data_IF_931501018343
#
_entry.id   IF_931501018343
#
_cell.length_a   1.000
_cell.length_b   1.000
_cell.length_c   1.000
_cell.angle_alpha   90.00
_cell.angle_beta   90.00
_cell.angle_gamma   90.00
#
_symmetry.space_group_name_H-M   'P 1'
#
loop_
_entity.id
_entity.type
_entity.pdbx_description
1 polymer ?
#
# COMPACT_ATOMS: atom_id res chain seq x y z
N UNK A 1 11.29 -21.11 -1.66
CA UNK A 1 10.17 -21.20 -0.48
C UNK A 1 8.80 -21.09 -1.59
N UNK A 2 7.66 -22.30 -1.29
CA UNK A 2 6.81 -22.44 -2.42
C UNK A 2 5.57 -21.74 -2.19
N UNK A 3 4.67 -21.25 -3.44
CA UNK A 3 3.85 -20.18 -3.08
C UNK A 3 3.01 -20.75 -2.36
N UNK A 4 2.55 -22.03 -1.86
CA UNK A 4 1.23 -22.30 -1.14
C UNK A 4 2.01 -22.01 0.41
N UNK A 5 3.35 -22.03 0.78
CA UNK A 5 3.49 -22.07 2.44
C UNK A 5 3.52 -20.57 2.48
N UNK A 6 4.50 -19.56 1.67
CA UNK A 6 3.78 -18.26 1.39
C UNK A 6 2.91 -17.73 1.52
N UNK A 7 1.61 -18.16 0.87
CA UNK A 7 0.49 -17.81 0.98
C UNK A 7 0.11 -17.86 2.16
N UNK A 8 0.15 -19.01 3.09
CA UNK A 8 0.09 -19.34 4.28
C UNK A 8 0.44 -18.81 5.28
N UNK A 9 1.71 -18.50 5.38
CA UNK A 9 2.51 -17.83 6.31
C UNK A 9 2.31 -15.95 6.24
N UNK A 10 1.96 -15.27 4.85
CA UNK A 10 1.56 -13.86 5.30
C UNK A 10 0.24 -13.86 6.34
N UNK A 11 -1.04 -14.79 6.62
CA UNK A 11 -2.13 -14.78 7.05
C UNK A 11 -1.94 -15.38 8.53
N UNK A 12 -0.61 -15.80 9.29
CA UNK A 12 -0.31 -15.46 10.32
C UNK A 12 0.04 -14.45 11.39
N UNK A 13 -0.48 -14.90 12.51
CA UNK A 13 -0.50 -13.52 13.38
C UNK A 13 0.62 -13.07 14.05
N UNK A 14 1.22 -12.39 14.75
CA UNK A 14 1.97 -12.16 14.83
C UNK A 14 2.89 -13.92 16.37
N UNK A 15 1.96 -13.80 16.79
CA UNK A 15 1.90 -14.94 18.37
C UNK A 15 2.28 -16.02 17.20
N UNK A 16 1.98 -16.17 16.53
CA UNK A 16 1.42 -17.84 15.42
C UNK A 16 3.12 -17.38 14.37
N UNK A 17 3.25 -16.86 14.51
CA UNK A 17 4.75 -16.42 14.14
C UNK A 17 6.15 -16.28 14.93
N UNK A 18 5.67 -16.82 16.17
CA UNK A 18 6.87 -16.60 17.36
C UNK A 18 7.99 -17.88 17.35
N UNK A 19 7.37 -18.96 16.55
CA UNK A 19 8.62 -19.84 16.25
C UNK A 19 9.38 -19.56 15.02
N UNK A 20 9.06 -18.79 14.24
CA UNK A 20 9.53 -18.27 13.15
C UNK A 20 10.45 -17.20 12.99
N UNK A 21 11.42 -17.09 13.72
CA UNK A 21 12.10 -16.21 14.31
C UNK A 21 11.36 -14.64 14.36
N UNK A 22 11.36 -13.71 14.98
CA UNK A 22 10.02 -12.29 15.19
C UNK A 22 10.88 -11.19 14.88
N UNK A 23 11.36 -11.17 13.53
CA UNK A 23 11.10 -9.82 12.67
C UNK A 23 10.58 -9.52 12.12
N UNK A 24 9.85 -8.48 12.67
CA UNK A 24 8.64 -7.74 12.18
C UNK A 24 8.88 -6.91 11.24
N UNK A 25 9.74 -6.98 10.39
CA UNK A 25 9.96 -6.40 8.85
C UNK A 25 8.93 -6.85 8.06
N UNK A 26 8.27 -5.55 7.34
CA UNK A 26 7.23 -5.90 6.00
C UNK A 26 7.93 -6.87 5.14
N UNK A 27 7.35 -7.23 4.67
CA UNK A 27 7.53 -8.55 3.79
C UNK A 27 6.75 -8.20 2.24
N UNK A 28 7.49 -7.89 1.38
CA UNK A 28 7.31 -7.87 0.10
C UNK A 28 7.93 -8.88 -0.56
N UNK A 29 6.32 -9.93 -1.30
CA UNK A 29 6.66 -10.95 -2.08
C UNK A 29 6.31 -10.77 -3.29
N UNK A 30 7.20 -11.00 -4.40
CA UNK A 30 6.39 -10.87 -5.52
C UNK A 30 7.04 -12.36 -6.39
N UNK A 31 5.36 -12.96 -6.97
CA UNK A 31 6.01 -14.24 -7.93
C UNK A 31 6.12 -13.88 -8.79
N UNK A 32 7.03 -14.39 -9.84
CA UNK A 32 6.98 -14.28 -11.02
C UNK A 32 6.87 -15.68 -12.08
N UNK A 33 5.46 -15.69 -12.44
CA UNK A 33 5.62 -17.28 -13.06
C UNK A 33 5.11 -18.40 -12.24
N UNK A 34 4.38 -19.21 -12.93
CA UNK A 34 4.22 -20.53 -12.02
C UNK A 34 4.47 -21.57 -13.11
N UNK A 35 5.21 -22.77 -12.28
CA UNK A 35 5.16 -24.35 -13.49
C UNK A 35 3.98 -24.89 -13.41
N UNK A 36 2.90 -24.53 -12.25
CA UNK A 36 1.65 -25.32 -11.76
C UNK A 36 0.63 -24.30 -12.02
N UNK A 37 -0.29 -23.90 -13.25
CA UNK A 37 -1.61 -23.27 -13.20
C UNK A 37 -2.42 -23.62 -12.17
N UNK A 38 -2.91 -24.78 -12.02
CA UNK A 38 -4.11 -24.99 -11.31
C UNK A 38 -3.74 -24.73 -9.93
N UNK A 39 -2.21 -24.95 -9.20
CA UNK A 39 -1.72 -24.44 -7.91
C UNK A 39 -1.91 -23.38 -7.70
N UNK A 40 -1.63 -22.55 -8.73
CA UNK A 40 -1.59 -20.86 -8.58
C UNK A 40 -3.22 -20.48 -8.35
N UNK A 41 -3.92 -20.99 -9.52
CA UNK A 41 -5.38 -20.37 -9.37
C UNK A 41 -5.83 -20.59 -8.25
N UNK A 42 -5.75 -21.76 -7.78
CA UNK A 42 -6.11 -22.57 -6.28
C UNK A 42 -6.06 -21.44 -5.06
N UNK A 43 -4.55 -20.84 -5.15
CA UNK A 43 -3.76 -20.29 -4.37
C UNK A 43 -4.20 -18.85 -4.12
N UNK A 44 -4.71 -18.38 -5.62
CA UNK A 44 -5.41 -16.88 -5.27
C UNK A 44 -6.85 -16.98 -5.15
N UNK A 45 -7.86 -18.30 -5.65
CA UNK A 45 -8.82 -18.33 -5.09
C UNK A 45 -8.84 -18.53 -3.80
N UNK A 46 -7.69 -19.09 -2.68
CA UNK A 46 -8.01 -18.96 -1.07
C UNK A 46 -7.46 -17.64 -0.72
N UNK A 47 -6.67 -17.37 -1.42
CA UNK A 47 -5.74 -15.62 -0.78
C UNK A 47 -7.29 -14.70 -1.17
N UNK A 48 -8.16 -14.73 -2.08
CA UNK A 48 -9.50 -14.04 -2.24
C UNK A 48 -10.64 -14.21 -1.47
N UNK A 49 -10.50 -15.06 -1.03
CA UNK A 49 -11.51 -15.87 0.27
C UNK A 49 -11.25 -15.05 1.65
N UNK A 50 -9.82 -15.05 1.62
CA UNK A 50 -9.17 -14.70 2.83
C UNK A 50 -9.68 -13.28 3.07
N UNK A 51 -9.10 -12.74 1.84
CA UNK A 51 -9.37 -11.28 2.20
C UNK A 51 -11.08 -10.55 2.29
N UNK A 52 -11.62 -11.18 1.39
CA UNK A 52 -12.70 -11.10 1.57
C UNK A 52 -14.24 -11.44 3.14
N UNK A 53 -12.89 -12.28 3.71
CA UNK A 53 -13.72 -12.51 5.50
C UNK A 53 -13.11 -11.95 6.07
N UNK A 54 -11.92 -10.73 6.03
CA UNK A 54 -10.57 -10.43 6.60
C UNK A 54 -11.13 -8.69 5.64
N UNK A 55 -11.91 -7.91 5.44
CA UNK A 55 -11.58 -6.64 4.70
C UNK A 55 -11.38 -6.22 5.78
N UNK A 56 -10.99 -5.95 7.34
CA UNK A 56 -10.59 -4.57 7.84
C UNK A 56 -9.00 -4.54 8.42
N UNK A 57 -8.66 -5.64 7.43
CA UNK A 57 -6.54 -5.80 7.73
C UNK A 57 -6.58 -6.61 6.45
N UNK A 58 -7.28 -6.45 5.22
CA UNK A 58 -6.94 -6.69 3.75
C UNK A 58 -7.15 -6.18 2.45
N UNK A 59 -6.56 -5.61 1.94
CA UNK A 59 -6.66 -5.06 0.55
C UNK A 59 -6.56 -6.00 -0.64
N UNK A 60 -7.84 -6.45 -1.63
CA UNK A 60 -6.87 -7.34 -2.92
C UNK A 60 -7.01 -6.18 -3.85
N UNK A 61 -5.64 -5.91 -4.86
CA UNK A 61 -6.02 -5.14 -5.99
C UNK A 61 -6.04 -5.62 -7.04
N UNK A 62 -6.76 -5.98 -7.95
CA UNK A 62 -7.20 -7.05 -9.18
C UNK A 62 -7.29 -6.27 -10.56
N UNK A 63 -6.10 -6.36 -11.09
CA UNK A 63 -5.16 -5.01 -11.83
C UNK A 63 -5.23 -3.97 -11.42
N UNK A 64 -5.53 -2.64 -12.61
CA UNK A 64 -4.98 -1.31 -12.19
C UNK A 64 -5.59 -0.53 -11.02
N UNK A 65 -5.35 -0.21 -10.20
CA UNK A 65 -5.89 0.37 -8.97
C UNK A 65 -6.33 2.10 -9.99
N UNK A 66 -8.21 2.14 -9.28
CA UNK A 66 -8.27 2.84 -9.83
C UNK A 66 -8.19 4.73 -9.16
N UNK A 67 -8.18 5.84 -9.91
CA UNK A 67 -8.03 6.86 -9.19
C UNK A 67 -9.16 7.39 -8.63
N UNK A 68 -9.91 8.01 -7.62
CA UNK A 68 -10.86 8.42 -7.48
C UNK A 68 -11.10 9.69 -8.02
N UNK A 69 -11.53 10.31 -8.80
CA UNK A 69 -11.30 11.73 -9.46
C UNK A 69 -12.14 12.73 -8.39
N UNK A 70 -13.23 12.93 -7.76
CA UNK A 70 -13.29 13.41 -6.75
C UNK A 70 -11.94 14.04 -5.93
N UNK A 71 -11.54 12.60 -5.42
CA UNK A 71 -10.67 12.64 -4.52
C UNK A 71 -9.58 13.24 -4.51
N UNK A 72 -9.20 12.92 -6.28
CA UNK A 72 -7.76 13.63 -6.72
C UNK A 72 -8.18 14.85 -7.11
N UNK A 73 -9.09 15.66 -6.95
CA UNK A 73 -9.64 17.04 -6.98
C UNK A 73 -9.27 17.72 -5.95
N UNK A 74 -10.04 17.53 -4.61
CA UNK A 74 -9.98 17.69 -3.44
C UNK A 74 -8.62 17.87 -3.40
N UNK A 75 -7.94 16.56 -3.11
CA UNK A 75 -6.28 16.55 -2.37
C UNK A 75 -5.26 17.66 -3.69
N UNK A 76 -5.98 17.58 -4.77
CA UNK A 76 -5.10 18.15 -5.68
C UNK A 76 -5.03 19.70 -5.48
N UNK A 77 -6.35 20.32 -4.55
CA UNK A 77 -6.32 21.66 -4.20
C UNK A 77 -5.27 22.11 -2.84
N UNK A 78 -5.54 21.25 -2.33
CA UNK A 78 -4.69 20.84 -0.96
C UNK A 78 -3.31 20.75 -1.10
N UNK A 79 -2.41 20.17 -2.30
CA UNK A 79 -1.38 19.78 -2.88
C UNK A 79 -0.82 21.17 -3.46
N UNK A 80 -1.58 21.80 -4.32
CA UNK A 80 -1.17 23.09 -4.96
C UNK A 80 -1.13 24.36 -3.73
N UNK A 81 -1.28 24.21 -2.48
CA UNK A 81 -0.86 25.25 -1.18
C UNK A 81 0.62 25.39 -1.09
N UNK A 82 1.10 23.49 -1.19
CA UNK A 82 2.39 23.33 -0.90
C UNK A 82 3.45 23.42 -1.45
N UNK A 83 4.56 24.11 -1.20
CA UNK A 83 5.69 24.76 -1.83
C UNK A 83 6.85 24.24 -1.60
N UNK A 84 6.75 22.96 -0.83
CA UNK A 84 7.89 22.06 -0.18
C UNK A 84 8.04 20.79 -1.93
N UNK A 85 9.30 20.33 -1.54
CA UNK A 85 9.04 18.64 -2.26
C UNK A 85 8.22 17.70 -0.81
N UNK A 86 8.58 18.10 -0.14
CA UNK A 86 8.00 16.69 1.13
C UNK A 86 7.00 17.56 2.03
N UNK A 87 5.96 16.49 2.53
CA UNK A 87 5.07 16.24 2.70
C UNK A 87 4.87 16.47 4.59
N UNK A 88 3.95 17.52 5.16
CA UNK A 88 4.35 17.48 6.33
C UNK A 88 2.78 17.03 7.29
N UNK A 89 2.58 16.56 8.42
CA UNK A 89 1.52 16.12 8.93
C UNK A 89 0.33 16.96 8.68
N UNK A 90 0.54 18.38 8.73
CA UNK A 90 -0.54 19.21 8.19
C UNK A 90 -0.86 19.34 6.82
N UNK A 91 -0.38 19.01 5.74
CA UNK A 91 -0.98 18.91 4.34
C UNK A 91 -1.55 17.71 4.35
N UNK A 92 -1.84 16.86 5.32
CA UNK A 92 -2.42 15.06 4.86
C UNK A 92 -3.78 15.52 6.30
N UNK A 93 -4.09 16.34 6.62
CA UNK A 93 -5.02 16.74 7.82
C UNK A 93 -6.46 15.53 7.36
N UNK A 94 -6.67 15.18 8.62
CA UNK A 94 -7.96 14.41 7.80
C UNK A 94 -7.59 13.00 7.35
N UNK A 95 -6.61 12.93 6.77
CA UNK A 95 -5.98 12.01 6.45
C UNK A 95 -6.12 10.30 7.55
N UNK A 96 -5.81 10.60 8.30
CA UNK A 96 -5.91 9.53 9.77
C UNK A 96 -6.44 10.82 10.93
N UNK A 97 -6.50 9.96 12.26
CA UNK A 97 -6.85 10.79 13.58
C UNK A 97 -5.93 11.70 13.79
N UNK A 98 -5.93 12.59 13.81
CA UNK A 98 -4.66 13.83 14.52
C UNK A 98 -4.42 13.13 15.53
N UNK A 99 -2.71 13.14 16.00
CA UNK A 99 -2.09 12.75 16.65
C UNK A 99 -1.77 11.43 16.59
N UNK A 100 -2.17 10.77 15.79
CA UNK A 100 -1.36 9.20 15.70
C UNK A 100 -0.54 8.55 15.57
N UNK A 101 0.20 8.12 16.14
CA UNK A 101 1.75 7.15 15.51
C UNK A 101 1.82 7.33 13.78
N UNK A 102 0.54 6.72 13.55
CA UNK A 102 0.11 6.20 11.86
C UNK A 102 0.49 7.05 10.99
N UNK A 103 -0.15 8.43 11.76
CA UNK A 103 -0.27 9.73 10.83
C UNK A 103 1.84 10.38 10.13
N UNK A 104 2.35 10.10 11.44
CA UNK A 104 3.71 10.44 11.32
C UNK A 104 4.42 8.66 10.57
N UNK A 105 4.07 7.66 10.61
CA UNK A 105 4.62 6.71 10.04
C UNK A 105 4.08 6.87 8.59
N UNK A 106 3.25 7.11 8.14
CA UNK A 106 3.00 7.70 6.92
C UNK A 106 3.19 8.87 6.31
N UNK A 107 2.99 9.79 6.54
CA UNK A 107 4.13 10.93 5.77
C UNK A 107 5.51 10.79 6.01
N UNK A 108 6.31 10.02 6.71
CA UNK A 108 7.66 8.96 6.89
C UNK A 108 7.89 8.32 5.60
N UNK A 109 7.06 7.51 5.79
CA UNK A 109 6.96 6.22 4.53
C UNK A 109 6.98 6.94 2.96
N UNK A 110 5.65 8.07 2.75
CA UNK A 110 5.36 9.15 1.49
C UNK A 110 6.08 9.64 1.45
N UNK A 111 7.33 10.32 1.85
CA UNK A 111 8.49 11.04 1.66
C UNK A 111 9.39 10.05 1.15
N UNK A 112 9.33 8.91 1.85
CA UNK A 112 10.45 8.20 1.55
C UNK A 112 10.63 7.80 -0.05
N UNK A 113 8.95 7.55 -0.36
CA UNK A 113 8.66 7.05 -1.67
C UNK A 113 8.94 8.28 -2.84
N UNK A 114 8.47 9.47 -2.49
CA UNK A 114 8.98 10.82 -2.54
C UNK A 114 10.32 10.49 -3.83
N UNK A 115 11.22 10.76 -2.26
CA UNK A 115 12.56 10.27 -2.58
C UNK A 115 13.17 9.61 -3.70
N UNK A 116 12.28 8.15 -3.72
CA UNK A 116 12.67 7.03 -4.55
C UNK A 116 12.57 7.11 -5.36
N UNK A 117 11.24 8.13 -5.72
CA UNK A 117 10.56 8.31 -7.09
C UNK A 117 11.56 9.51 -7.88
N UNK A 118 11.67 10.35 -7.07
CA UNK A 118 12.67 11.39 -7.85
C UNK A 118 13.95 11.06 -8.22
N UNK A 119 14.87 10.11 -7.38
CA UNK A 119 15.86 9.17 -7.82
C UNK A 119 15.60 8.74 -9.14
N UNK A 120 14.56 7.37 -9.40
CA UNK A 120 14.31 6.72 -10.09
C UNK A 120 13.85 7.46 -11.89
N UNK A 121 12.82 8.02 -11.42
CA UNK A 121 11.81 8.45 -12.73
C UNK A 121 12.18 10.31 -13.00
N UNK A 122 13.40 10.82 -12.52
CA UNK A 122 13.64 11.80 -13.21
C UNK A 122 12.37 12.99 -13.94
N UNK A 123 11.64 13.19 -12.63
CA UNK A 123 10.44 13.86 -13.16
C UNK A 123 10.60 14.99 -13.76
N UNK A 124 10.31 15.27 -14.90
CA UNK A 124 10.10 16.24 -15.48
C UNK A 124 9.89 17.72 -15.54
N UNK A 125 9.00 18.03 -14.67
CA UNK A 125 8.57 18.91 -14.30
C UNK A 125 7.70 18.74 -12.58
N UNK A 126 8.01 20.09 -11.95
CA UNK A 126 6.93 19.83 -10.69
C UNK A 126 5.48 19.17 -10.77
N UNK A 127 4.85 19.72 -11.76
CA UNK A 127 3.49 19.47 -11.83
C UNK A 127 3.11 18.10 -11.74
N UNK A 128 4.54 17.29 -12.99
CA UNK A 128 4.11 15.62 -13.16
C UNK A 128 4.83 14.80 -11.67
N UNK A 129 5.34 15.38 -10.59
CA UNK A 129 5.35 14.94 -9.36
C UNK A 129 4.61 15.13 -8.27
N UNK A 130 4.21 16.36 -8.54
CA UNK A 130 2.44 17.07 -7.55
C UNK A 130 1.38 15.62 -8.12
N UNK A 131 1.35 15.97 -9.06
CA UNK A 131 0.34 14.62 -9.85
C UNK A 131 0.86 13.21 -9.33
N UNK A 132 2.01 12.52 -9.06
CA UNK A 132 2.69 11.58 -8.51
C UNK A 132 2.01 11.39 -6.57
N UNK A 133 2.57 12.26 -6.06
CA UNK A 133 2.15 12.24 -4.03
C UNK A 133 0.64 12.76 -4.36
N UNK A 134 -0.15 13.58 -5.15
CA UNK A 134 -1.40 13.11 -5.43
C UNK A 134 -2.02 11.44 -5.73
N UNK A 135 -1.91 11.35 -6.18
CA UNK A 135 -2.05 9.85 -6.60
C UNK A 135 -1.77 8.90 -5.43
N UNK A 136 -0.79 9.30 -4.94
CA UNK A 136 -0.29 8.30 -3.45
C UNK A 136 -1.40 8.65 -3.01
N UNK A 137 -1.65 9.60 -2.13
CA UNK A 137 -2.31 10.03 -1.31
C UNK A 137 -3.60 9.85 -1.32
N UNK A 138 -4.24 9.84 -2.49
CA UNK A 138 -5.46 9.14 -3.17
C UNK A 138 -6.34 8.09 -2.88
N UNK A 139 -4.85 6.87 -3.39
CA UNK A 139 -4.87 5.86 -3.21
C UNK A 139 -5.07 5.64 -1.67
N UNK A 140 -3.81 6.08 -0.83
CA UNK A 140 -4.19 5.75 0.83
C UNK A 140 -5.98 6.19 1.29
N UNK A 141 -5.95 7.07 0.76
CA UNK A 141 -7.30 7.82 1.28
C UNK A 141 -8.12 6.71 0.78
N UNK A 142 -8.20 6.09 -0.40
CA UNK A 142 -9.45 5.33 -0.69
C UNK A 142 -9.55 3.63 -0.72
N UNK A 143 -8.11 3.09 -0.04
CA UNK A 143 -7.95 1.79 0.11
C UNK A 143 -7.71 1.12 1.53
N UNK A 144 -7.22 2.61 1.86
CA UNK A 144 -6.63 2.15 3.33
C UNK A 144 -7.70 2.68 4.67
N UNK A 145 -7.84 4.07 4.47
CA UNK A 145 -8.94 5.01 5.11
C UNK A 145 -10.50 5.00 4.88
N UNK A 146 -10.89 4.78 3.89
CA UNK A 146 -12.43 4.29 3.87
C UNK A 146 -13.04 3.12 3.69
N UNK A 147 -11.96 1.71 3.98
CA UNK A 147 -11.62 0.63 4.10
C UNK A 147 -11.47 0.20 5.58
N UNK A 148 -11.50 0.87 5.87
CA UNK A 148 -10.98 1.22 7.74
C UNK A 148 -10.61 -0.11 7.71
N UNK A 149 -9.12 -0.03 7.24
CA UNK A 149 -7.61 -1.05 7.62
C UNK A 149 -7.35 -0.72 8.94
N UNK A 150 -7.28 -1.50 9.85
CA UNK A 150 -6.38 -1.47 11.09
C UNK A 150 -5.58 -1.92 10.97
N UNK A 151 -4.45 -0.70 11.26
CA UNK A 151 -2.84 -1.08 11.39
C UNK A 151 -3.30 -1.16 13.32
N UNK A 152 -3.43 -2.51 13.62
CA UNK A 152 -2.34 -2.31 14.89
C UNK A 152 -1.17 -3.38 15.19
N UNK A 153 -0.92 -3.48 16.66
CA UNK A 153 0.91 -4.56 16.66
C UNK A 153 0.35 -5.87 16.68
N UNK A 154 -1.05 -6.15 16.47
CA UNK A 154 -1.14 -7.89 16.38
C UNK A 154 -2.10 -8.28 15.25
N UNK A 155 -2.38 -7.56 14.18
CA UNK A 155 -2.36 -7.52 12.91
C UNK A 155 -2.12 -6.76 11.44
N UNK A 156 -0.80 -7.29 10.90
CA UNK A 156 -0.33 -6.68 10.17
C UNK A 156 -1.43 -6.37 9.10
N UNK A 157 -1.83 -5.44 8.63
CA UNK A 157 -2.27 -5.11 7.09
C UNK A 157 -2.27 -6.19 5.90
N UNK A 158 -2.61 -7.12 5.00
CA UNK A 158 -1.84 -7.48 3.89
C UNK A 158 -2.38 -6.41 2.75
N UNK A 159 -1.65 -6.12 2.17
CA UNK A 159 -2.39 -6.09 0.40
C UNK A 159 -1.92 -7.07 -0.48
N UNK A 160 -2.64 -7.46 -1.70
CA UNK A 160 -2.02 -8.19 -2.47
C UNK A 160 -2.60 -7.34 -3.81
N UNK A 161 -1.66 -7.84 -4.81
CA UNK A 161 -1.59 -7.03 -6.40
C UNK A 161 -1.81 -8.37 -7.03
N UNK A 162 -3.10 -8.54 -7.73
CA UNK A 162 -2.93 -9.47 -8.79
C UNK A 162 -2.66 -8.37 -10.22
N UNK A 163 -2.14 -9.11 -11.17
CA UNK A 163 -2.43 -8.54 -12.22
C UNK A 163 -0.86 -7.87 -12.86
N UNK A 164 -0.70 -7.18 -13.93
CA UNK A 164 -0.07 -6.31 -14.83
C UNK A 164 0.40 -5.13 -13.75
N UNK A 165 1.60 -4.69 -13.01
CA UNK A 165 1.88 -3.63 -11.96
C UNK A 165 2.93 -2.53 -13.00
N UNK A 166 2.13 -1.38 -12.55
CA UNK A 166 2.77 -0.35 -12.98
C UNK A 166 3.60 0.72 -12.36
N UNK A 167 4.45 0.92 -12.61
CA UNK A 167 5.38 1.45 -11.97
C UNK A 167 5.01 2.78 -10.69
N UNK A 168 3.54 3.12 -10.98
CA UNK A 168 3.01 4.19 -9.58
C UNK A 168 2.56 3.18 -8.91
N UNK A 169 2.31 2.64 -9.03
CA UNK A 169 1.82 1.08 -7.93
C UNK A 169 2.51 0.57 -7.17
N UNK A 170 3.77 0.08 -8.07
CA UNK A 170 4.92 -0.41 -7.47
C UNK A 170 5.28 0.65 -5.97
N UNK A 171 5.21 2.44 -6.34
CA UNK A 171 5.75 3.21 -5.32
C UNK A 171 4.73 2.73 -4.51
N UNK A 172 2.87 2.46 -4.81
CA UNK A 172 2.20 2.35 -3.86
C UNK A 172 2.02 1.46 -2.86
N UNK A 173 2.55 0.33 -3.43
CA UNK A 173 3.12 -1.02 -2.57
C UNK A 173 3.78 -0.56 -1.55
N UNK A 174 5.10 -0.16 -1.87
CA UNK A 174 6.20 0.64 -1.19
C UNK A 174 5.82 1.46 0.09
N UNK A 175 5.06 2.43 -0.69
CA UNK A 175 3.80 3.06 0.75
C UNK A 175 3.69 2.27 1.82
N UNK A 176 2.96 1.10 1.18
CA UNK A 176 2.36 0.33 2.03
C UNK A 176 3.46 -0.24 3.24
#
# INVERSE_FOLDING_TARGET
MDLKTTCSNIWLTKFERKGIKPEFKPVFVRFIGTNNVDEYNDVMKTLQSKVEANPNISVLFDGEIPLDGELAILFGKQLDTINSNHIELSDIDGLFPQGSVLNQMYVDSLNYVIDLAEKNENFPNQNIQKNFVKKMIVWTYSYIKQNDIHFDESQNPKCIYYGDISKHEIYFLILL
#
